data_IF_969967382539
#
_entry.id   IF_969967382539
#
_cell.length_a   1.000
_cell.length_b   1.000
_cell.length_c   1.000
_cell.angle_alpha   90.00
_cell.angle_beta   90.00
_cell.angle_gamma   90.00
#
_symmetry.space_group_name_H-M   'P 1'
#
loop_
_entity.id
_entity.type
_entity.pdbx_description
1 polymer ?
#
# COMPACT_ATOMS: atom_id res chain seq x y z
N UNK A 1 1.41 4.60 -20.21
CA UNK A 1 0.52 5.86 -21.44
C UNK A 1 1.34 6.62 -21.41
N UNK A 2 0.78 7.01 -22.06
CA UNK A 2 1.64 8.29 -23.43
C UNK A 2 1.44 9.84 -22.32
N UNK A 3 0.50 9.82 -21.40
CA UNK A 3 0.58 10.81 -20.48
C UNK A 3 -0.24 10.60 -19.37
N UNK A 4 0.20 11.27 -17.92
CA UNK A 4 0.57 11.25 -16.67
C UNK A 4 -0.06 12.39 -16.48
N UNK A 5 -1.80 12.51 -15.66
CA UNK A 5 -2.23 13.91 -14.79
C UNK A 5 -2.29 13.44 -13.82
N UNK A 6 -1.26 14.08 -13.24
CA UNK A 6 -1.26 13.97 -11.04
C UNK A 6 -2.26 15.58 -10.55
N UNK A 7 -3.65 15.32 -9.85
CA UNK A 7 -3.81 16.48 -9.50
C UNK A 7 -3.33 16.92 -7.97
N UNK A 8 -3.74 18.29 -7.94
CA UNK A 8 -3.30 18.95 -6.01
C UNK A 8 -3.86 18.14 -5.14
N UNK A 9 -3.63 18.07 -3.77
CA UNK A 9 -4.17 17.58 -3.21
C UNK A 9 -5.27 18.74 -3.10
N UNK A 10 -7.22 18.06 -3.04
CA UNK A 10 -8.28 18.88 -2.58
C UNK A 10 -8.97 19.06 -3.78
N UNK A 11 -8.28 18.61 -4.90
CA UNK A 11 -8.74 17.86 -6.45
C UNK A 11 -9.16 16.67 -6.36
N UNK A 12 -11.04 16.74 -6.90
CA UNK A 12 -11.26 15.39 -7.01
C UNK A 12 -12.12 14.95 -8.76
N UNK A 13 -11.96 13.86 -9.04
CA UNK A 13 -12.43 13.76 -10.44
C UNK A 13 -13.36 13.24 -10.07
N UNK A 14 -14.81 13.04 -11.10
CA UNK A 14 -15.95 13.44 -11.22
C UNK A 14 -16.00 12.37 -12.73
N UNK A 15 -16.22 11.01 -12.45
CA UNK A 15 -16.90 10.59 -13.69
C UNK A 15 -18.11 11.30 -14.26
N UNK A 16 -18.37 10.60 -15.64
CA UNK A 16 -19.59 10.94 -16.24
C UNK A 16 -20.45 10.43 -15.85
N UNK A 17 -20.66 9.52 -15.55
CA UNK A 17 -21.73 8.71 -14.76
C UNK A 17 -22.03 9.35 -13.19
N UNK A 18 -21.18 10.53 -12.91
CA UNK A 18 -21.46 11.03 -11.30
C UNK A 18 -20.81 9.90 -10.29
N UNK A 19 -20.19 9.23 -10.63
CA UNK A 19 -19.54 8.43 -9.52
C UNK A 19 -18.02 8.81 -9.35
N UNK A 20 -18.32 9.72 -7.91
CA UNK A 20 -16.58 10.31 -7.33
C UNK A 20 -15.72 8.76 -7.19
N UNK A 21 -14.67 8.92 -8.17
CA UNK A 21 -13.53 8.20 -8.34
C UNK A 21 -12.45 8.65 -6.95
N UNK A 22 -11.94 7.60 -6.27
CA UNK A 22 -10.92 7.74 -5.33
C UNK A 22 -9.97 9.23 -5.93
N UNK A 23 -9.50 9.89 -5.19
CA UNK A 23 -8.63 10.77 -5.37
C UNK A 23 -7.19 10.63 -6.16
N UNK A 24 -7.30 10.60 -7.45
CA UNK A 24 -5.59 9.89 -8.33
C UNK A 24 -4.80 11.50 -7.80
N UNK A 25 -4.43 11.42 -6.32
CA UNK A 25 -3.51 12.86 -5.76
C UNK A 25 -2.24 12.21 -5.53
N UNK A 26 -1.11 12.81 -6.34
CA UNK A 26 0.31 12.75 -5.45
C UNK A 26 0.14 12.41 -3.97
N UNK A 27 -0.57 12.84 -3.21
CA UNK A 27 -0.82 12.58 -1.62
C UNK A 27 -0.11 11.67 -1.36
N UNK A 28 0.29 10.93 -0.11
CA UNK A 28 0.86 10.19 0.50
C UNK A 28 -0.56 9.74 1.21
N UNK A 29 -1.52 8.77 0.96
CA UNK A 29 -1.95 7.66 1.86
C UNK A 29 -2.08 6.93 3.09
N UNK A 30 -1.52 8.23 4.03
CA UNK A 30 -1.05 7.23 5.41
C UNK A 30 -2.15 6.19 5.64
N UNK A 31 -2.42 5.05 5.44
CA UNK A 31 -3.01 4.27 6.59
C UNK A 31 -2.22 3.27 7.15
N UNK A 32 -2.98 2.47 8.39
CA UNK A 32 -2.65 1.74 9.11
C UNK A 32 -2.34 0.69 8.50
N UNK A 33 -1.06 -0.53 8.97
CA UNK A 33 -0.76 -1.28 8.87
C UNK A 33 -1.07 -2.11 10.38
N UNK A 34 -1.73 -3.52 9.73
CA UNK A 34 -1.84 -4.66 11.19
C UNK A 34 -1.56 -5.70 10.82
N UNK A 35 -0.41 -6.39 11.56
CA UNK A 35 -0.33 -7.82 11.66
C UNK A 35 -0.71 -8.78 12.69
N UNK A 36 -1.34 -9.27 12.82
CA UNK A 36 -1.99 -10.02 14.07
C UNK A 36 -1.61 -11.38 13.85
N UNK A 37 -1.40 -12.21 14.71
CA UNK A 37 -1.32 -13.42 14.75
C UNK A 37 -0.80 -14.22 15.71
N UNK A 38 -0.50 -15.90 15.82
CA UNK A 38 0.38 -16.14 16.61
C UNK A 38 2.22 -16.11 16.08
N UNK A 39 2.55 -16.32 17.45
CA UNK A 39 4.32 -15.48 17.07
C UNK A 39 4.34 -14.36 17.04
N UNK A 40 3.87 -13.43 16.22
CA UNK A 40 3.99 -11.83 16.17
C UNK A 40 3.94 -11.18 17.51
N UNK A 41 4.94 -10.50 18.42
CA UNK A 41 4.99 -9.81 19.64
C UNK A 41 4.05 -8.44 19.38
N UNK A 42 3.43 -8.04 20.48
CA UNK A 42 2.99 -6.80 20.55
C UNK A 42 3.62 -5.60 20.28
N UNK A 43 3.76 -4.80 19.31
CA UNK A 43 4.56 -3.63 19.11
C UNK A 43 4.09 -2.93 18.30
N UNK A 44 4.47 -1.23 18.25
CA UNK A 44 4.03 -0.66 17.59
C UNK A 44 4.80 0.24 17.06
N UNK A 45 5.40 0.18 15.23
CA UNK A 45 6.64 0.80 14.61
C UNK A 45 6.06 1.71 14.01
N UNK A 46 6.36 2.87 14.19
CA UNK A 46 6.19 4.18 13.68
C UNK A 46 7.34 4.77 12.25
N UNK A 47 8.34 4.17 12.42
CA UNK A 47 8.68 3.62 10.72
C UNK A 47 8.25 3.90 10.05
N UNK A 48 8.02 4.97 8.91
CA UNK A 48 6.42 4.60 7.48
C UNK A 48 7.69 3.28 7.03
N UNK A 49 6.47 2.59 6.55
CA UNK A 49 6.69 1.39 5.61
C UNK A 49 5.53 1.51 4.07
N UNK A 50 6.26 0.94 2.94
CA UNK A 50 5.66 1.35 1.73
C UNK A 50 4.58 0.01 1.99
N UNK A 51 3.39 0.07 0.95
CA UNK A 51 2.85 -1.28 0.54
C UNK A 51 3.21 -2.39 -0.07
N UNK A 52 4.46 -1.80 -0.83
CA UNK A 52 4.93 -3.12 -1.62
C UNK A 52 5.59 -4.30 -0.81
N UNK A 53 5.74 -3.86 0.67
CA UNK A 53 6.76 -4.93 1.83
C UNK A 53 5.33 -5.80 2.13
N UNK A 54 4.01 -5.56 2.03
CA UNK A 54 3.30 -6.33 2.39
C UNK A 54 3.45 -7.94 1.73
N UNK A 55 3.14 -7.99 0.52
CA UNK A 55 3.12 -9.29 0.07
C UNK A 55 4.39 -10.19 0.20
N UNK A 56 5.51 -9.62 -0.29
CA UNK A 56 6.86 -10.46 0.37
C UNK A 56 6.86 -10.76 1.79
N UNK A 57 6.38 -9.85 2.68
CA UNK A 57 5.87 -10.46 4.38
C UNK A 57 5.30 -11.32 4.48
N UNK A 58 4.18 -11.21 3.69
CA UNK A 58 3.30 -12.27 3.98
C UNK A 58 3.32 -13.61 3.51
N UNK A 59 4.77 -13.90 2.28
CA UNK A 59 4.74 -15.10 0.98
C UNK A 59 5.85 -15.64 2.62
N UNK A 60 6.77 -14.49 3.31
CA UNK A 60 7.78 -15.37 4.31
C UNK A 60 6.95 -15.97 5.49
N UNK A 61 6.01 -15.05 6.25
CA UNK A 61 5.64 -15.72 7.09
C UNK A 61 4.50 -16.37 6.75
N UNK A 62 4.13 -17.02 5.56
CA UNK A 62 3.32 -18.40 5.25
C UNK A 62 4.20 -19.54 4.79
N UNK A 63 5.99 -19.24 4.66
CA UNK A 63 6.42 -20.07 3.93
C UNK A 63 6.69 -20.19 2.50
N UNK A 64 5.89 -19.84 1.58
CA UNK A 64 5.81 -19.28 0.03
C UNK A 64 6.38 -18.92 -1.03
N UNK A 65 6.93 -18.82 -2.21
CA UNK A 65 7.77 -18.13 -2.80
C UNK A 65 6.86 -16.30 -3.03
N UNK A 66 7.28 -15.49 -2.92
CA UNK A 66 7.03 -14.22 -3.16
C UNK A 66 6.56 -14.28 -4.57
N UNK A 67 5.42 -13.10 -4.83
CA UNK A 67 5.49 -13.06 -6.41
C UNK A 67 6.87 -12.51 -6.89
N UNK A 68 6.65 -12.65 -8.27
CA UNK A 68 7.96 -12.28 -8.83
C UNK A 68 8.17 -10.65 -9.16
N UNK A 69 6.75 -10.17 -8.97
CA UNK A 69 6.85 -8.50 -9.42
C UNK A 69 7.24 -7.71 -8.02
N UNK A 70 7.64 -8.58 -6.63
CA UNK A 70 7.56 -8.10 -5.64
C UNK A 70 9.25 -7.39 -5.79
N UNK A 71 9.76 -5.74 -5.60
CA UNK A 71 10.73 -5.47 -5.41
C UNK A 71 11.63 -5.08 -4.00
N UNK A 72 10.19 -5.09 -3.25
CA UNK A 72 10.81 -4.67 -1.43
C UNK A 72 10.67 -5.64 -0.98
N UNK A 73 12.05 -5.39 0.29
CA UNK A 73 12.48 -7.22 1.24
C UNK A 73 10.72 -6.86 1.96
N UNK A 74 10.72 -8.21 2.58
CA UNK A 74 9.94 -8.60 3.86
C UNK A 74 9.94 -7.83 5.44
N UNK A 75 9.11 -7.59 5.78
CA UNK A 75 9.71 -6.75 7.32
C UNK A 75 9.91 -7.59 8.19
N UNK A 76 9.80 -8.76 8.42
CA UNK A 76 10.25 -9.63 9.40
C UNK A 76 10.44 -10.74 8.62
#
# INVERSE_FOLDING_TARGET
>A
GDVVIVLRSGWRSIGTDGQISAPITAARVEFPIIFYGCGIAPQTIGTPVRVDCLAPTVSKALRIRAPSGCSELPLF
#
